data_IF_045244948544
#
_entry.id   IF_045244948544
#
_cell.length_a   1.000
_cell.length_b   1.000
_cell.length_c   1.000
_cell.angle_alpha   90.00
_cell.angle_beta   90.00
_cell.angle_gamma   90.00
#
_symmetry.space_group_name_H-M   'P 1'
#
loop_
_entity.id
_entity.type
_entity.pdbx_description
1 polymer ?
#
# COMPACT_ATOMS: atom_id res chain seq x y z
N UNK A 1 -0.59 7.19 1.86
CA UNK A 1 0.10 6.80 2.82
C UNK A 1 -1.19 5.65 4.00
N UNK A 2 -0.81 4.28 3.51
CA UNK A 2 -1.36 3.38 4.31
C UNK A 2 -0.62 3.26 5.72
N UNK A 3 -1.36 3.02 6.82
CA UNK A 3 -0.87 2.73 8.21
C UNK A 3 -0.34 1.43 7.77
N UNK A 4 1.16 1.00 8.12
CA UNK A 4 1.19 -0.30 8.46
C UNK A 4 1.02 -0.63 9.43
N UNK A 5 -0.03 -1.45 9.87
CA UNK A 5 -0.21 -2.54 10.38
C UNK A 5 0.28 -3.42 11.06
N UNK A 6 1.55 -3.43 12.13
CA UNK A 6 2.56 -4.51 12.54
C UNK A 6 1.51 -5.27 13.26
N UNK A 7 1.16 -6.96 12.55
CA UNK A 7 0.96 -7.35 12.40
C UNK A 7 1.82 -8.25 13.28
N UNK A 8 1.18 -9.06 14.51
CA UNK A 8 2.43 -9.94 15.33
C UNK A 8 2.51 -11.60 14.41
N UNK A 9 2.96 -12.57 14.54
CA UNK A 9 3.03 -13.83 13.82
C UNK A 9 2.00 -14.48 14.90
N UNK A 10 1.32 -13.79 16.11
CA UNK A 10 0.01 -14.28 16.52
C UNK A 10 -1.67 -14.02 16.39
N UNK A 11 -0.93 -12.65 15.41
CA UNK A 11 -2.11 -12.52 15.26
C UNK A 11 -2.36 -12.95 13.94
N UNK A 12 -1.40 -13.07 12.85
CA UNK A 12 -1.69 -13.97 11.31
C UNK A 12 -2.37 -15.59 11.59
N UNK A 13 -2.03 -15.64 12.85
CA UNK A 13 -2.17 -17.45 13.01
C UNK A 13 -4.05 -17.21 13.13
N UNK A 14 -4.09 -15.86 14.04
CA UNK A 14 -6.00 -15.41 14.15
C UNK A 14 -6.74 -14.96 12.87
N UNK A 15 -5.83 -14.57 12.28
CA UNK A 15 -6.50 -13.66 10.43
C UNK A 15 -6.40 -15.46 10.19
N UNK A 16 -5.59 -15.90 9.52
CA UNK A 16 -5.81 -17.32 8.96
C UNK A 16 -7.19 -18.58 9.28
N UNK A 17 -7.00 -18.03 10.70
CA UNK A 17 -8.15 -19.56 11.62
C UNK A 17 -9.69 -18.81 11.34
N UNK A 18 -9.79 -17.36 11.68
CA UNK A 18 -11.02 -16.82 11.78
C UNK A 18 -11.32 -16.61 9.76
N UNK A 19 -10.65 -16.41 8.60
CA UNK A 19 -10.77 -16.33 7.21
C UNK A 19 -11.20 -18.22 7.38
N UNK A 20 -10.44 -18.96 7.56
CA UNK A 20 -10.50 -20.34 6.91
C UNK A 20 -11.91 -20.94 7.67
N UNK A 21 -12.53 -20.87 8.86
CA UNK A 21 -13.62 -21.48 9.38
C UNK A 21 -14.71 -20.10 9.12
N UNK A 22 -14.65 -19.34 8.30
CA UNK A 22 -15.63 -18.15 8.30
C UNK A 22 -16.16 -17.68 9.48
N UNK A 23 -15.79 -17.70 10.63
CA UNK A 23 -16.20 -16.99 11.97
C UNK A 23 -16.71 -15.93 12.00
N UNK A 24 -18.22 -15.72 12.18
CA UNK A 24 -19.06 -14.65 12.34
C UNK A 24 -18.06 -13.98 13.27
N UNK A 25 -18.24 -12.06 13.02
CA UNK A 25 -17.58 -11.15 13.23
C UNK A 25 -17.35 -11.13 14.84
N UNK A 26 -18.90 -11.61 15.62
CA UNK A 26 -18.78 -12.11 17.29
C UNK A 26 -18.00 -12.91 17.90
N UNK A 27 -17.09 -13.71 17.25
CA UNK A 27 -16.43 -15.03 17.57
C UNK A 27 -14.94 -14.63 16.84
N UNK A 28 -14.84 -13.68 16.35
CA UNK A 28 -13.55 -12.77 16.31
C UNK A 28 -12.63 -12.49 17.35
N UNK A 29 -11.32 -13.13 16.88
CA UNK A 29 -10.83 -12.41 18.91
C UNK A 29 -10.57 -10.91 18.87
N UNK A 30 -10.26 -10.63 20.01
CA UNK A 30 -10.03 -9.02 20.13
C UNK A 30 -9.60 -8.49 19.37
N UNK A 31 -8.11 -8.78 19.03
CA UNK A 31 -7.14 -7.95 18.21
C UNK A 31 -7.68 -7.48 16.79
N UNK A 32 -8.38 -8.85 16.56
CA UNK A 32 -9.04 -8.70 15.06
C UNK A 32 -10.36 -7.69 14.92
N UNK A 33 -11.21 -7.86 16.36
CA UNK A 33 -12.36 -6.78 16.38
C UNK A 33 -11.63 -5.56 16.31
N UNK A 34 -10.61 -5.17 17.23
CA UNK A 34 -10.09 -3.62 17.31
C UNK A 34 -9.03 -3.11 15.32
N UNK A 35 -8.70 -4.04 15.29
CA UNK A 35 -8.75 -3.60 13.42
C UNK A 35 -9.67 -3.08 13.16
N UNK A 36 -10.54 -4.23 13.00
CA UNK A 36 -12.23 -3.62 12.22
C UNK A 36 -12.25 -2.92 12.51
N UNK A 37 -12.49 -2.19 13.73
CA UNK A 37 -13.61 -1.19 13.87
C UNK A 37 -12.02 0.42 13.97
N UNK A 38 -10.83 0.09 14.13
CA UNK A 38 -10.04 1.23 13.80
C UNK A 38 -10.12 1.22 11.79
N UNK A 39 -9.76 0.81 11.57
CA UNK A 39 -10.29 0.95 9.80
C UNK A 39 -11.10 1.17 9.15
N UNK A 40 -12.29 1.09 10.39
CA UNK A 40 -13.70 1.39 9.32
C UNK A 40 -14.02 2.70 10.11
N UNK A 41 -13.84 2.89 11.04
CA UNK A 41 -13.89 4.72 11.97
C UNK A 41 -13.71 5.35 11.23
N UNK A 42 -12.39 5.63 10.30
CA UNK A 42 -12.31 7.13 9.74
C UNK A 42 -12.96 6.90 8.37
N UNK A 43 -13.17 6.02 7.63
CA UNK A 43 -14.02 6.17 6.46
C UNK A 43 -15.68 6.41 6.82
N UNK A 44 -16.18 6.03 8.03
CA UNK A 44 -17.51 5.78 8.04
C UNK A 44 -17.69 7.55 8.71
N UNK A 45 -16.90 8.11 9.58
CA UNK A 45 -17.25 9.37 9.68
C UNK A 45 -17.36 10.35 8.46
N UNK A 46 -16.29 10.29 7.16
CA UNK A 46 -16.34 11.08 6.14
C UNK A 46 -17.94 10.63 5.65
N UNK A 47 -18.06 9.21 5.45
CA UNK A 47 -19.73 8.85 4.89
C UNK A 47 -20.63 9.43 4.96
N UNK A 48 -20.62 9.32 7.17
CA UNK A 48 -21.59 9.86 7.65
C UNK A 48 -22.19 11.35 7.25
N UNK A 49 -21.08 11.90 7.64
CA UNK A 49 -20.60 13.88 7.29
C UNK A 49 -21.72 13.97 6.04
N UNK A 50 -20.75 13.12 5.36
CA UNK A 50 -21.59 13.29 3.55
C UNK A 50 -23.06 13.36 3.33
N UNK A 51 -23.35 11.87 3.49
CA UNK A 51 -24.66 11.70 3.58
C UNK A 51 -26.07 12.14 4.23
N UNK A 52 -25.35 12.71 5.59
CA UNK A 52 -26.26 14.02 6.35
C UNK A 52 -26.42 15.61 5.90
N UNK A 53 -24.63 15.41 5.07
CA UNK A 53 -25.37 16.85 4.13
C UNK A 53 -25.70 16.49 2.69
N UNK A 54 -25.79 15.58 2.45
CA UNK A 54 -27.07 15.41 1.51
C UNK A 54 -28.62 15.28 2.22
N UNK A 55 -28.84 14.93 2.99
CA UNK A 55 -29.98 14.82 3.82
C UNK A 55 -30.29 16.33 4.09
N UNK A 56 -29.68 17.20 4.17
CA UNK A 56 -29.43 18.52 4.66
C UNK A 56 -30.09 19.40 3.24
N UNK A 57 -29.15 19.07 1.97
CA UNK A 57 -29.24 19.82 1.14
C UNK A 57 -30.91 19.31 0.58
N UNK A 58 -31.43 18.06 0.39
CA UNK A 58 -32.52 17.45 0.32
C UNK A 58 -33.90 18.11 0.88
N UNK A 59 -33.11 18.21 2.20
CA UNK A 59 -34.24 18.95 2.94
C UNK A 59 -34.62 20.81 2.83
N UNK A 60 -33.53 21.38 2.45
CA UNK A 60 -33.57 22.46 1.92
C UNK A 60 -34.37 22.43 0.30
N UNK A 61 -33.86 21.60 -0.47
CA UNK A 61 -34.11 21.63 -1.60
C UNK A 61 -35.80 21.72 -1.74
N UNK A 62 -36.64 20.31 -0.75
CA UNK A 62 -37.89 20.60 -0.49
C UNK A 62 -38.73 22.02 -0.58
N UNK A 63 -38.02 22.87 0.26
CA UNK A 63 -38.99 24.03 0.32
C UNK A 63 -39.34 25.24 -1.11
N UNK A 64 -38.47 24.36 -1.93
CA UNK A 64 -39.33 25.04 -3.64
C UNK A 64 -40.48 24.18 -3.55
N UNK A 65 -40.04 22.62 -3.26
CA UNK A 65 -41.36 22.24 -3.35
C UNK A 65 -42.92 22.54 -2.86
N UNK A 66 -42.65 22.93 -1.44
CA UNK A 66 -43.34 23.49 -0.79
C UNK A 66 -43.94 24.72 -1.41
N UNK A 67 -42.98 25.53 -1.77
CA UNK A 67 -43.46 26.97 -2.65
C UNK A 67 -44.26 26.74 -3.95
N UNK A 68 -44.02 25.35 -4.17
CA UNK A 68 -44.99 25.48 -5.70
C UNK A 68 -45.89 24.49 -5.06
N UNK A 69 -46.11 23.87 -4.00
CA UNK A 69 -47.70 23.94 -3.92
C UNK A 69 -48.80 24.77 -2.97
N UNK A 70 -48.06 25.81 -2.67
CA UNK A 70 -48.76 27.10 -2.38
C UNK A 70 -48.39 27.70 -0.89
N UNK A 71 -48.43 29.08 -1.12
CA UNK A 71 -48.12 30.32 0.35
C UNK A 71 -48.73 29.75 1.54
N UNK A 72 -49.69 28.78 1.95
CA UNK A 72 -49.95 28.25 2.98
C UNK A 72 -48.97 26.67 3.37
N UNK A 73 -48.78 26.23 2.26
CA UNK A 73 -47.87 25.16 2.13
C UNK A 73 -46.42 25.74 3.13
N UNK A 74 -45.69 26.74 2.12
CA UNK A 74 -44.48 27.03 2.27
C UNK A 74 -44.28 28.04 3.49
N UNK A 75 -45.51 28.59 4.09
CA UNK A 75 -45.15 29.55 5.52
C UNK A 75 -45.48 28.62 6.34
N UNK A 76 -46.22 26.94 6.50
CA UNK A 76 -46.25 26.34 7.32
C UNK A 76 -44.86 25.09 7.14
N UNK A 77 -44.24 25.06 6.24
CA UNK A 77 -43.35 24.21 5.90
C UNK A 77 -41.78 24.83 6.53
N UNK A 78 -41.65 26.50 6.04
CA UNK A 78 -40.17 27.31 6.55
C UNK A 78 -39.66 26.56 7.86
N UNK A 79 -40.55 27.03 8.69
CA UNK A 79 -40.36 26.93 10.40
C UNK A 79 -39.87 25.25 10.97
N UNK A 80 -40.85 24.06 10.32
CA UNK A 80 -40.61 23.13 10.39
C UNK A 80 -38.96 22.48 9.96
N UNK A 81 -39.06 23.29 8.65
CA UNK A 81 -37.58 22.43 7.67
C UNK A 81 -36.64 23.29 8.20
N UNK A 82 -37.20 24.46 8.98
CA UNK A 82 -35.59 25.10 8.90
C UNK A 82 -35.28 25.00 10.42
N UNK A 83 -36.04 25.23 11.26
CA UNK A 83 -35.91 25.43 12.98
C UNK A 83 -36.08 23.82 13.70
N UNK A 84 -36.32 22.43 12.67
CA UNK A 84 -36.24 21.78 13.31
C UNK A 84 -35.57 20.80 12.69
N UNK A 85 -35.64 20.27 11.01
CA UNK A 85 -35.16 19.09 10.40
C UNK A 85 -33.53 19.48 9.84
N UNK A 86 -33.22 21.28 9.50
CA UNK A 86 -31.66 21.20 9.28
C UNK A 86 -31.23 21.50 10.10
N UNK A 87 -31.63 21.86 11.49
CA UNK A 87 -30.32 22.00 13.24
C UNK A 87 -29.91 20.41 13.52
N UNK A 88 -30.98 19.46 12.99
CA UNK A 88 -30.88 18.15 13.09
C UNK A 88 -29.90 17.63 12.24
N UNK A 89 -30.19 17.53 11.09
CA UNK A 89 -28.55 17.75 10.15
C UNK A 89 -27.84 18.21 10.38
N UNK A 90 -28.00 19.63 10.85
CA UNK A 90 -26.04 20.23 11.43
C UNK A 90 -25.53 19.54 12.19
N UNK A 91 -26.08 19.04 13.43
CA UNK A 91 -26.21 18.28 14.81
C UNK A 91 -25.48 17.11 14.04
N UNK A 92 -25.84 16.23 13.71
CA UNK A 92 -25.63 15.17 12.69
C UNK A 92 -24.35 14.99 11.76
N UNK A 93 -23.96 16.15 10.84
CA UNK A 93 -22.65 16.23 10.56
C UNK A 93 -21.58 16.63 11.45
N UNK A 94 -22.07 17.78 12.69
CA UNK A 94 -21.23 18.24 13.32
C UNK A 94 -20.73 17.22 14.37
N UNK A 95 -21.50 15.95 14.74
CA UNK A 95 -21.32 15.05 15.46
C UNK A 95 -20.54 13.79 14.47
N UNK A 96 -20.53 13.79 13.45
CA UNK A 96 -19.41 12.86 12.54
C UNK A 96 -18.29 13.37 12.74
N UNK A 97 -18.07 14.78 12.89
CA UNK A 97 -16.69 15.23 12.76
C UNK A 97 -15.71 15.01 14.45
N UNK A 98 -16.67 15.84 15.09
CA UNK A 98 -16.27 15.51 16.45
C UNK A 98 -17.18 14.84 17.34
N UNK A 99 -17.56 14.42 17.20
CA UNK A 99 -18.72 13.49 18.41
C UNK A 99 -18.18 11.95 18.45
N UNK A 100 -18.55 11.81 19.66
CA UNK A 100 -18.36 10.54 20.22
C UNK A 100 -19.31 9.12 19.40
N UNK A 101 -18.99 8.22 19.09
CA UNK A 101 -19.69 6.98 18.60
C UNK A 101 -21.21 7.12 18.66
N UNK A 102 -21.46 7.13 20.12
CA UNK A 102 -23.20 7.22 20.73
C UNK A 102 -23.58 8.56 19.97
N UNK A 103 -22.99 10.18 20.21
CA UNK A 103 -23.25 11.03 19.39
C UNK A 103 -23.76 11.30 17.79
N UNK A 104 -22.89 10.56 17.21
CA UNK A 104 -22.92 10.42 15.75
C UNK A 104 -24.41 9.19 15.28
N UNK A 105 -24.62 8.54 15.98
CA UNK A 105 -25.57 7.75 15.87
C UNK A 105 -26.88 8.13 16.50
N UNK A 106 -26.84 8.87 17.50
CA UNK A 106 -28.53 9.54 18.46
C UNK A 106 -28.41 10.71 17.32
N UNK A 107 -27.96 11.64 16.71
CA UNK A 107 -28.08 12.77 15.78
C UNK A 107 -28.80 11.84 14.65
N UNK A 108 -27.85 11.30 13.74
CA UNK A 108 -28.64 10.88 12.28
C UNK A 108 -29.71 9.95 12.89
N UNK A 109 -30.03 9.01 14.15
CA UNK A 109 -31.23 8.65 14.33
C UNK A 109 -32.58 9.74 14.40
N UNK A 110 -32.25 11.17 15.34
CA UNK A 110 -33.15 11.70 15.11
C UNK A 110 -33.47 12.46 13.68
N UNK A 111 -32.54 13.20 13.07
CA UNK A 111 -32.72 13.57 11.55
C UNK A 111 -33.61 12.72 11.01
N UNK A 112 -33.30 11.89 10.55
CA UNK A 112 -34.47 11.02 9.34
C UNK A 112 -35.39 10.61 10.04
N UNK A 113 -36.20 10.87 10.96
CA UNK A 113 -37.39 10.38 11.76
C UNK A 113 -38.29 11.54 11.67
N UNK A 114 -37.55 12.70 12.18
CA UNK A 114 -37.96 14.27 12.13
C UNK A 114 -38.13 14.97 10.13
N UNK A 115 -37.22 14.36 9.49
CA UNK A 115 -38.17 14.50 8.57
C UNK A 115 -38.65 13.92 8.05
N UNK A 116 -39.01 12.51 7.92
CA UNK A 116 -40.07 11.74 7.93
C UNK A 116 -41.57 12.33 8.24
N UNK A 117 -41.46 12.58 9.68
CA UNK A 117 -42.21 13.53 10.36
C UNK A 117 -43.03 14.61 9.76
N UNK A 118 -41.81 15.29 9.71
CA UNK A 118 -42.08 16.79 8.83
C UNK A 118 -42.85 16.91 7.57
N UNK A 119 -42.54 15.46 6.77
CA UNK A 119 -42.92 15.62 5.28
C UNK A 119 -44.84 14.98 5.15
N UNK A 120 -44.41 14.07 6.25
CA UNK A 120 -45.88 13.40 6.65
C UNK A 120 -46.64 14.45 7.04
N UNK A 121 -46.31 15.23 8.06
CA UNK A 121 -46.90 16.11 8.73
C UNK A 121 -47.85 17.19 7.83
N UNK A 122 -46.69 17.93 6.74
CA UNK A 122 -47.35 18.59 5.69
C UNK A 122 -48.04 18.13 4.89
N UNK A 123 -47.95 16.99 4.15
CA UNK A 123 -48.98 16.24 3.19
C UNK A 123 -50.16 15.63 3.96
N UNK A 124 -50.47 15.45 5.20
CA UNK A 124 -51.49 15.17 5.45
C UNK A 124 -52.17 16.44 6.36
N UNK A 125 -51.92 17.31 6.88
CA UNK A 125 -52.53 18.20 7.30
C UNK A 125 -52.20 20.19 6.80
N UNK A 126 -51.58 19.64 6.08
CA UNK A 126 -51.31 21.33 4.86
C UNK A 126 -51.78 21.14 3.49
N UNK A 127 -50.74 20.17 2.97
CA UNK A 127 -51.03 20.03 1.41
C UNK A 127 -51.85 18.69 0.82
N UNK A 128 -52.65 18.56 1.39
CA UNK A 128 -53.94 17.33 1.06
C UNK A 128 -53.82 16.99 -0.26
N UNK A 129 -54.10 18.41 -0.76
CA UNK A 129 -54.13 17.48 -2.63
C UNK A 129 -53.01 16.58 -3.00
N UNK A 130 -51.30 17.41 -2.48
CA UNK A 130 -50.04 17.02 -2.73
C UNK A 130 -49.93 15.75 -1.72
N UNK A 131 -50.89 15.21 -0.90
CA UNK A 131 -50.27 14.12 -0.05
C UNK A 131 -49.61 13.22 -0.41
N UNK A 132 -50.23 12.53 -1.91
CA UNK A 132 -49.14 11.73 -2.03
C UNK A 132 -47.77 11.49 -2.83
N UNK A 133 -47.57 12.58 -3.09
CA UNK A 133 -46.00 13.19 -3.41
C UNK A 133 -45.42 13.69 -2.09
N UNK A 134 -45.91 14.17 -0.69
CA UNK A 134 -45.04 14.14 0.59
C UNK A 134 -44.71 13.17 0.96
N UNK A 135 -45.71 12.01 0.70
CA UNK A 135 -45.54 10.93 1.97
C UNK A 135 -44.80 9.77 1.12
N UNK A 136 -44.81 9.81 -0.22
CA UNK A 136 -44.01 9.17 -1.16
C UNK A 136 -42.10 9.65 -1.03
N UNK A 137 -42.07 10.71 -1.07
CA UNK A 137 -41.25 11.36 -0.88
C UNK A 137 -40.05 11.17 0.28
N UNK A 138 -40.87 11.10 1.43
CA UNK A 138 -40.49 10.62 2.88
C UNK A 138 -40.22 9.19 2.82
N UNK A 139 -41.02 8.46 2.26
CA UNK A 139 -40.74 6.80 2.35
C UNK A 139 -39.61 6.47 1.33
N UNK A 140 -39.12 7.49 0.04
CA UNK A 140 -37.86 6.95 -0.83
C UNK A 140 -36.73 7.23 0.00
N UNK A 141 -36.77 8.43 0.98
CA UNK A 141 -35.44 9.38 2.08
C UNK A 141 -35.66 8.03 2.59
N UNK A 142 -36.57 7.66 3.65
CA UNK A 142 -36.12 6.60 4.75
C UNK A 142 -35.71 5.48 3.61
N UNK A 143 -35.98 4.60 2.93
CA UNK A 143 -35.75 3.49 2.19
C UNK A 143 -34.19 3.76 1.58
N UNK A 144 -34.09 4.91 0.68
CA UNK A 144 -32.73 5.11 0.92
C UNK A 144 -31.80 5.28 1.82
N UNK A 145 -31.91 6.03 3.00
CA UNK A 145 -31.27 6.15 4.16
C UNK A 145 -31.02 4.41 4.73
N UNK A 146 -31.95 3.74 5.36
CA UNK A 146 -31.56 2.45 5.35
C UNK A 146 -30.64 1.59 4.57
N UNK A 147 -30.51 1.88 3.12
CA UNK A 147 -29.63 1.33 2.28
C UNK A 147 -28.55 1.90 2.29
N UNK A 148 -28.40 3.17 2.31
CA UNK A 148 -26.96 4.02 2.16
C UNK A 148 -26.08 3.75 3.48
N UNK A 149 -26.94 4.04 4.93
CA UNK A 149 -26.05 4.70 5.89
C UNK A 149 -25.45 3.63 6.20
N UNK A 150 -23.95 3.60 6.94
CA UNK A 150 -23.59 3.12 7.36
C UNK A 150 -23.51 2.89 8.42
N UNK A 151 -24.34 2.14 9.01
CA UNK A 151 -25.37 2.14 10.60
C UNK A 151 -25.07 0.47 10.49
N UNK A 152 -24.99 -0.13 11.61
CA UNK A 152 -25.00 -1.67 11.97
C UNK A 152 -26.85 -1.98 12.08
N UNK A 153 -27.28 -3.06 11.53
CA UNK A 153 -28.74 -3.46 10.97
C UNK A 153 -29.52 -3.31 12.60
N UNK A 154 -28.88 -3.59 14.08
CA UNK A 154 -29.95 -2.87 14.95
C UNK A 154 -30.22 -1.14 15.09
N UNK A 155 -29.02 -0.45 14.36
CA UNK A 155 -29.81 0.95 14.70
C UNK A 155 -30.69 1.57 13.21
N UNK A 156 -30.02 0.73 12.24
CA UNK A 156 -30.98 0.69 10.86
C UNK A 156 -32.60 0.64 10.97
N UNK A 157 -32.92 -0.51 11.48
CA UNK A 157 -33.98 -0.84 12.00
C UNK A 157 -34.67 -0.25 12.97
N UNK A 158 -34.14 0.35 14.12
CA UNK A 158 -34.92 1.12 14.94
C UNK A 158 -34.94 2.57 14.31
N UNK A 159 -34.32 2.87 13.71
CA UNK A 159 -34.54 4.28 12.47
C UNK A 159 -36.06 4.30 11.58
N UNK A 160 -35.79 3.37 11.29
CA UNK A 160 -36.95 2.80 10.34
C UNK A 160 -38.30 2.04 10.95
N UNK A 161 -38.41 2.19 11.94
CA UNK A 161 -39.41 1.54 13.20
C UNK A 161 -39.81 3.38 13.93
N UNK A 162 -38.63 4.20 14.34
CA UNK A 162 -38.74 5.31 14.63
C UNK A 162 -39.96 6.28 14.00
N UNK A 163 -39.15 5.84 12.21
CA UNK A 163 -39.89 6.79 10.96
C UNK A 163 -41.53 6.27 10.80
N UNK A 164 -41.63 4.91 10.81
CA UNK A 164 -42.58 4.40 10.57
C UNK A 164 -43.60 4.75 11.73
N UNK A 165 -43.30 4.57 12.71
CA UNK A 165 -43.94 4.98 13.94
C UNK A 165 -44.63 6.83 13.95
N UNK A 166 -43.61 7.00 13.77
CA UNK A 166 -44.35 8.83 13.58
C UNK A 166 -44.93 9.14 12.09
N UNK A 167 -44.94 7.99 11.16
CA UNK A 167 -45.79 8.60 10.06
C UNK A 167 -47.40 7.67 10.43
N UNK A 168 -47.26 6.81 10.92
CA UNK A 168 -48.38 6.21 11.90
C UNK A 168 -49.20 7.32 12.80
N UNK A 169 -48.14 7.73 13.41
CA UNK A 169 -48.59 8.86 14.38
C UNK A 169 -49.23 10.18 13.72
N UNK A 170 -48.80 10.38 13.05
CA UNK A 170 -49.48 11.71 11.93
C UNK A 170 -50.59 11.16 11.30
N UNK A 171 -50.89 9.68 10.95
CA UNK A 171 -52.19 9.75 10.37
C UNK A 171 -53.37 9.21 11.20
N UNK A 172 -52.81 8.97 12.49
CA UNK A 172 -53.69 8.69 13.79
C UNK A 172 -54.49 10.14 14.34
N UNK A 173 -53.46 11.45 13.93
CA UNK A 173 -54.16 12.70 14.45
C UNK A 173 -54.95 13.26 13.29
N UNK A 174 -55.41 12.26 11.99
CA UNK A 174 -55.87 13.06 11.36
C UNK A 174 -56.90 11.93 10.53
N UNK A 175 -58.25 11.40 11.36
CA UNK A 175 -58.84 10.33 10.99
C UNK A 175 -59.79 11.12 9.82
N UNK A 176 -60.01 12.57 9.04
CA UNK A 176 -60.46 12.64 7.87
C UNK A 176 -60.15 12.29 6.61
N UNK A 177 -58.63 11.88 6.88
CA UNK A 177 -58.11 11.32 5.65
C UNK A 177 -58.11 9.71 4.73
N UNK A 178 -59.45 8.95 5.89
CA UNK A 178 -59.75 7.84 5.29
C UNK A 178 -58.68 6.87 5.13
N UNK A 179 -58.72 5.65 4.28
CA UNK A 179 -58.66 4.13 3.77
C UNK A 179 -57.38 4.55 3.08
N UNK A 180 -57.40 5.82 2.02
CA UNK A 180 -56.32 6.08 1.38
C UNK A 180 -55.27 6.48 1.60
N UNK A 181 -55.07 6.70 2.28
CA UNK A 181 -53.64 7.53 3.47
C UNK A 181 -53.27 6.32 3.82
N UNK A 182 -53.88 5.69 4.45
CA UNK A 182 -53.60 4.97 5.28
C UNK A 182 -53.17 3.01 4.40
N UNK A 183 -53.49 3.32 3.62
CA UNK A 183 -53.10 2.38 2.26
C UNK A 183 -51.64 2.65 2.40
N UNK A 184 -51.18 4.09 1.54
CA UNK A 184 -50.11 4.90 1.22
C UNK A 184 -49.12 4.44 2.41
N UNK A 185 -49.31 4.96 3.91
CA UNK A 185 -48.27 4.82 5.22
C UNK A 185 -48.20 2.91 5.01
N UNK A 186 -48.87 2.37 4.98
CA UNK A 186 -48.71 0.71 5.09
C UNK A 186 -47.96 0.70 3.78
N UNK A 187 -48.03 0.91 2.65
CA UNK A 187 -47.19 0.87 1.49
C UNK A 187 -45.63 1.22 1.62
N UNK A 188 -45.77 2.23 2.60
CA UNK A 188 -44.21 3.04 2.57
C UNK A 188 -43.71 2.50 4.11
N UNK A 189 -44.31 1.86 4.97
CA UNK A 189 -44.22 1.06 6.07
C UNK A 189 -43.32 -0.70 5.39
N UNK A 190 -44.11 -1.09 5.15
CA UNK A 190 -44.03 -2.26 3.82
C UNK A 190 -42.24 -2.11 3.27
N UNK A 191 -42.13 -1.23 2.19
CA UNK A 191 -40.93 -0.88 1.71
C UNK A 191 -39.72 -0.45 2.41
N UNK A 192 -40.18 0.51 3.44
CA UNK A 192 -38.79 0.54 4.94
C UNK A 192 -38.48 -0.39 5.56
N UNK A 193 -39.37 -1.45 5.27
CA UNK A 193 -39.24 -3.06 6.73
C UNK A 193 -38.38 -4.06 5.00
N UNK A 194 -39.01 -3.66 4.15
CA UNK A 194 -38.48 -4.57 2.92
C UNK A 194 -36.74 -4.33 2.67
N UNK A 195 -36.41 -2.50 2.70
CA UNK A 195 -35.26 -2.17 2.72
C UNK A 195 -34.45 -2.66 3.45
N UNK A 196 -34.76 -3.16 4.72
CA UNK A 196 -33.69 -3.87 5.69
C UNK A 196 -33.19 -5.35 5.10
N UNK A 197 -34.09 -5.84 3.96
CA UNK A 197 -33.26 -7.13 3.07
C UNK A 197 -31.54 -6.44 2.81
N UNK A 198 -31.40 -5.87 2.05
CA UNK A 198 -30.16 -5.44 1.66
C UNK A 198 -28.87 -5.16 2.67
N UNK A 199 -29.14 -4.40 3.74
CA UNK A 199 -28.14 -4.09 4.62
C UNK A 199 -27.96 -5.89 5.41
N UNK A 200 -29.11 -6.58 5.46
CA UNK A 200 -29.02 -7.54 6.21
C UNK A 200 -28.32 -8.74 5.37
N UNK A 201 -28.51 -9.02 4.32
CA UNK A 201 -27.68 -9.70 2.87
C UNK A 201 -25.97 -9.33 2.88
N UNK A 202 -25.69 -8.14 2.92
CA UNK A 202 -24.53 -7.57 2.65
C UNK A 202 -23.73 -7.23 4.15
N UNK A 203 -24.06 -7.42 5.30
CA UNK A 203 -23.96 -6.99 6.17
C UNK A 203 -22.48 -8.46 6.63
N UNK A 204 -23.04 -9.87 6.43
CA UNK A 204 -21.84 -10.60 6.37
C UNK A 204 -20.54 -10.46 5.40
N UNK A 205 -21.00 -10.14 4.10
CA UNK A 205 -20.14 -10.14 2.90
C UNK A 205 -19.23 -9.10 3.20
N UNK A 206 -19.24 -7.51 3.76
CA UNK A 206 -18.59 -6.93 3.86
C UNK A 206 -17.14 -7.32 5.63
N UNK A 207 -18.23 -8.36 6.13
CA UNK A 207 -16.79 -8.63 7.63
C UNK A 207 -16.25 -9.78 6.79
N UNK A 208 -16.38 -10.94 6.09
CA UNK A 208 -15.46 -11.91 5.08
C UNK A 208 -14.89 -11.02 4.31
N UNK A 209 -15.18 -9.60 3.28
CA UNK A 209 -14.38 -9.20 2.35
C UNK A 209 -13.26 -8.48 3.38
N UNK A 210 -13.23 -8.03 4.68
CA UNK A 210 -12.36 -7.62 5.56
C UNK A 210 -11.64 -8.70 6.04
N UNK A 211 -11.93 -10.05 6.14
CA UNK A 211 -10.68 -10.77 6.65
C UNK A 211 -10.17 -11.14 5.50
N UNK A 212 -10.61 -11.37 4.29
CA UNK A 212 -9.75 -12.14 2.86
C UNK A 212 -9.37 -11.10 2.42
N UNK A 213 -9.22 -9.17 2.92
CA UNK A 213 -8.06 -8.76 2.58
C UNK A 213 -7.19 -8.53 3.39
N UNK A 214 -7.44 -9.04 4.50
CA UNK A 214 -6.15 -8.95 5.67
C UNK A 214 -5.33 -10.37 5.34
N UNK A 215 -6.28 -11.62 5.10
CA UNK A 215 -5.31 -12.65 4.44
C UNK A 215 -4.53 -12.55 3.43
N UNK A 216 -4.93 -11.91 2.48
CA UNK A 216 -4.06 -11.35 0.84
C UNK A 216 -3.11 -11.02 1.71
N UNK A 217 -2.99 -9.59 2.40
CA UNK A 217 -1.78 -8.97 2.76
C UNK A 217 -0.54 -9.60 3.45
N UNK A 218 -1.29 -10.35 4.68
CA UNK A 218 -0.45 -11.57 5.37
C UNK A 218 0.19 -12.51 4.28
N UNK A 219 -0.54 -13.21 3.48
CA UNK A 219 0.41 -14.04 2.07
C UNK A 219 1.45 -13.29 1.27
N UNK A 220 0.68 -12.32 0.83
CA UNK A 220 1.66 -11.23 0.05
C UNK A 220 3.19 -11.02 0.90
N UNK A 221 3.35 -10.45 2.13
CA UNK A 221 4.08 -10.13 2.65
C UNK A 221 5.04 -11.46 2.88
N UNK A 222 4.39 -12.57 3.36
CA UNK A 222 5.03 -13.86 3.33
C UNK A 222 5.84 -14.61 2.11
N UNK A 223 5.17 -13.84 0.97
CA UNK A 223 5.82 -14.27 -0.63
C UNK A 223 7.57 -13.67 -1.04
N UNK A 224 6.73 -12.27 -0.08
CA UNK A 224 8.11 -11.30 -0.52
C UNK A 224 8.86 -11.31 0.53
N UNK A 225 8.92 -11.78 1.56
CA UNK A 225 9.84 -12.05 2.58
C UNK A 225 10.95 -13.50 2.21
N UNK A 226 9.42 -14.82 1.48
CA UNK A 226 10.17 -15.65 1.13
C UNK A 226 11.39 -15.49 0.04
N UNK A 227 11.14 -14.68 -0.82
CA UNK A 227 11.31 -14.23 -1.97
C UNK A 227 13.35 -13.24 -2.02
N UNK A 228 13.06 -12.60 -1.06
CA UNK A 228 13.73 -12.03 -0.57
C UNK A 228 15.11 -13.25 0.42
N UNK A 229 14.58 -13.97 1.22
CA UNK A 229 14.95 -15.00 1.85
C UNK A 229 15.86 -15.63 0.32
N UNK A 230 14.76 -16.19 -0.93
CA UNK A 230 16.18 -17.00 -1.47
C UNK A 230 16.98 -16.33 -2.55
N UNK A 231 16.76 -14.61 -2.40
CA UNK A 231 17.26 -14.13 -3.29
C UNK A 231 18.97 -13.78 -2.60
N UNK A 232 18.71 -14.31 -0.84
CA UNK A 232 19.81 -13.79 -0.10
C UNK A 232 20.53 -14.67 -0.24
N UNK A 233 20.06 -16.17 -0.55
CA UNK A 233 20.73 -17.63 -0.66
C UNK A 233 21.64 -17.74 -1.87
N UNK A 234 21.64 -16.57 -3.11
CA UNK A 234 22.28 -17.11 -4.32
C UNK A 234 23.41 -16.44 -3.98
N UNK A 235 24.50 -17.04 -4.23
CA UNK A 235 25.78 -16.82 -4.25
C UNK A 235 26.13 -16.22 -5.49
N UNK A 236 25.79 -15.91 -6.51
CA UNK A 236 26.12 -15.63 -7.68
C UNK A 236 24.96 -14.33 -8.38
N UNK A 237 25.93 -13.69 -9.39
CA UNK A 237 25.34 -12.32 -9.66
C UNK A 237 24.32 -13.02 -11.29
N UNK A 238 22.85 -12.42 -11.28
CA UNK A 238 22.40 -13.05 -12.20
C UNK A 238 22.61 -12.65 -13.55
N UNK A 239 23.21 -11.27 -13.47
CA UNK A 239 23.63 -10.89 -14.68
C UNK A 239 24.73 -11.38 -15.50
N UNK A 240 26.09 -11.35 -14.70
CA UNK A 240 27.16 -12.18 -14.88
C UNK A 240 27.35 -13.03 -15.10
N UNK A 241 27.19 -13.81 -14.21
CA UNK A 241 26.77 -15.55 -13.77
C UNK A 241 28.52 -15.35 -12.47
N UNK A 242 28.97 -14.29 -12.54
CA UNK A 242 29.87 -14.23 -11.22
C UNK A 242 29.59 -14.64 -9.89
N UNK A 243 30.29 -14.56 -8.92
CA UNK A 243 30.00 -14.88 -7.29
C UNK A 243 29.52 -13.18 -7.06
N UNK A 244 28.78 -12.87 -6.27
CA UNK A 244 27.79 -11.95 -6.10
C UNK A 244 28.71 -11.24 -4.82
N UNK A 245 28.98 -9.88 -5.02
CA UNK A 245 29.43 -9.40 -3.36
C UNK A 245 29.32 -9.87 -2.26
N UNK A 246 28.23 -10.44 -1.92
CA UNK A 246 27.98 -11.74 -0.42
C UNK A 246 28.90 -13.18 -0.40
N UNK A 247 28.52 -13.14 -1.19
CA UNK A 247 29.79 -14.95 -1.77
C UNK A 247 31.17 -14.61 -1.64
N UNK A 248 31.19 -13.48 -2.11
CA UNK A 248 33.00 -13.07 -1.87
C UNK A 248 33.18 -12.32 -0.31
N UNK A 249 32.55 -11.81 -0.01
CA UNK A 249 32.66 -11.31 1.51
C UNK A 249 33.21 -12.19 2.35
N UNK A 250 32.29 -13.35 1.99
CA UNK A 250 32.70 -14.73 3.04
C UNK A 250 33.83 -15.36 3.07
N UNK A 251 33.98 -15.88 1.59
CA UNK A 251 35.30 -16.43 0.72
C UNK A 251 36.30 -15.58 1.37
N UNK A 252 36.31 -14.27 1.50
CA UNK A 252 37.89 -13.20 1.59
C UNK A 252 37.56 -13.30 3.05
N UNK A 253 36.90 -13.43 3.70
CA UNK A 253 36.90 -13.54 5.25
C UNK A 253 37.93 -14.95 5.31
N UNK A 254 37.69 -16.16 5.43
CA UNK A 254 38.31 -16.93 5.47
C UNK A 254 39.27 -16.80 4.87
N UNK A 255 39.94 -16.32 3.75
CA UNK A 255 41.21 -16.33 2.95
C UNK A 255 42.27 -15.26 3.84
N UNK A 256 41.48 -14.42 4.25
CA UNK A 256 42.46 -13.63 4.81
C UNK A 256 42.90 -14.15 6.50
N UNK A 257 41.72 -15.08 7.03
CA UNK A 257 42.10 -15.52 8.29
C UNK A 257 43.47 -16.54 8.44
N UNK A 258 43.33 -17.21 7.13
CA UNK A 258 43.85 -18.16 6.58
C UNK A 258 45.38 -17.56 6.10
N UNK A 259 45.07 -16.20 5.50
CA UNK A 259 46.45 -15.86 4.69
C UNK A 259 47.84 -15.12 6.56
N UNK A 260 46.78 -14.97 7.46
CA UNK A 260 47.41 -14.17 8.56
C UNK A 260 47.88 -15.27 9.75
N UNK A 261 47.12 -16.39 9.46
CA UNK A 261 48.04 -17.83 10.72
C UNK A 261 48.76 -18.53 9.82
N UNK A 262 48.95 -18.35 8.09
CA UNK A 262 49.99 -18.84 7.67
C UNK A 262 51.58 -17.70 7.11
N UNK A 263 51.17 -16.67 7.49
CA UNK A 263 52.45 -15.45 6.71
C UNK A 263 52.49 -15.67 5.31
N UNK A 264 51.10 -16.10 4.57
CA UNK A 264 51.14 -15.80 3.55
C UNK A 264 50.86 -14.52 2.77
N UNK A 265 50.74 -14.53 1.30
CA UNK A 265 50.77 -13.28 0.70
C UNK A 265 49.50 -13.14 -0.35
N UNK A 266 49.15 -12.11 -0.20
CA UNK A 266 47.73 -12.08 -0.72
C UNK A 266 46.85 -11.11 -1.31
N UNK A 267 46.47 -11.08 -2.50
CA UNK A 267 46.20 -9.46 -3.23
C UNK A 267 45.29 -9.57 -3.17
N UNK A 268 44.08 -8.11 -3.42
CA UNK A 268 43.11 -7.52 -3.94
C UNK A 268 43.49 -6.80 -5.20
N UNK A 269 42.26 -7.22 -6.02
CA UNK A 269 42.17 -6.25 -7.50
C UNK A 269 40.79 -5.54 -7.57
N UNK A 270 40.63 -4.37 -7.21
CA UNK A 270 39.61 -3.71 -7.48
C UNK A 270 39.66 -3.05 -8.98
N UNK A 271 38.72 -3.52 -9.59
CA UNK A 271 38.28 -2.58 -11.37
C UNK A 271 36.99 -2.74 -11.36
N UNK A 272 36.86 -1.08 -12.66
CA UNK A 272 36.03 -1.11 -12.86
C UNK A 272 35.94 -0.30 -14.39
N UNK A 273 34.55 -0.19 -14.80
CA UNK A 273 34.48 -0.20 -16.77
C UNK A 273 34.77 0.92 -16.95
N UNK A 274 35.45 1.33 -17.56
CA UNK A 274 35.61 3.12 -17.64
C UNK A 274 34.75 3.49 -18.58
N UNK A 275 34.09 4.54 -18.51
CA UNK A 275 33.13 5.52 -18.91
C UNK A 275 32.11 4.70 -18.84
N UNK A 276 31.52 3.50 -18.25
CA UNK A 276 30.16 2.78 -18.19
C UNK A 276 29.10 3.84 -18.54
N UNK A 277 28.67 4.33 -17.51
CA UNK A 277 27.50 5.42 -17.40
C UNK A 277 27.08 5.98 -18.78
N UNK A 278 28.44 6.74 -19.42
CA UNK A 278 28.36 7.05 -20.65
C UNK A 278 28.41 6.19 -22.15
N UNK A 279 28.65 5.19 -22.05
CA UNK A 279 28.41 3.59 -22.99
C UNK A 279 26.51 3.72 -22.11
N UNK A 280 26.45 3.49 -21.70
CA UNK A 280 24.85 3.28 -21.39
C UNK A 280 24.10 4.14 -21.94
N UNK A 281 24.38 5.70 -22.07
CA UNK A 281 23.87 6.90 -22.32
C UNK A 281 23.76 6.62 -23.66
N UNK A 282 24.76 6.16 -24.54
CA UNK A 282 24.95 6.46 -26.05
C UNK A 282 24.34 5.25 -26.71
N UNK A 283 24.12 4.04 -25.67
CA UNK A 283 24.07 2.65 -26.53
C UNK A 283 23.02 2.03 -25.83
N UNK A 284 22.32 2.30 -24.67
CA UNK A 284 21.21 1.78 -23.90
C UNK A 284 22.13 0.66 -22.88
N UNK A 285 20.74 0.59 -22.05
CA UNK A 285 21.41 -0.76 -20.85
C UNK A 285 21.66 -1.78 -21.02
N UNK A 286 20.39 -2.46 -22.42
CA UNK A 286 20.67 -3.60 -22.71
C UNK A 286 22.37 -4.12 -23.46
N UNK A 287 22.65 -3.01 -23.89
CA UNK A 287 23.71 -2.53 -24.60
C UNK A 287 25.09 -2.98 -23.85
N UNK A 288 24.98 -2.58 -22.52
CA UNK A 288 25.62 -2.07 -21.54
C UNK A 288 25.90 -3.44 -20.54
N UNK A 289 24.05 -3.95 -20.36
CA UNK A 289 24.54 -5.35 -19.47
C UNK A 289 25.31 -6.62 -19.85
N UNK A 290 25.24 -6.64 -21.32
CA UNK A 290 26.04 -7.18 -22.89
C UNK A 290 27.23 -6.87 -22.52
N UNK A 291 27.77 -6.07 -22.35
CA UNK A 291 29.12 -5.85 -21.90
C UNK A 291 29.87 -5.98 -20.81
N UNK A 292 28.85 -5.74 -19.79
CA UNK A 292 29.55 -6.37 -18.37
C UNK A 292 29.10 -7.87 -18.25
N UNK A 293 28.61 -8.70 -19.14
CA UNK A 293 28.24 -10.17 -19.31
C UNK A 293 29.96 -10.74 -20.04
N UNK A 294 30.46 -9.90 -20.82
CA UNK A 294 31.74 -9.97 -21.48
C UNK A 294 32.87 -9.61 -20.90
N UNK A 295 32.96 -8.77 -20.29
CA UNK A 295 33.67 -8.31 -19.59
C UNK A 295 34.10 -9.31 -18.14
N UNK A 296 32.87 -9.80 -17.64
CA UNK A 296 33.16 -11.01 -16.39
C UNK A 296 33.60 -12.08 -17.06
N UNK A 297 33.42 -12.88 -18.48
CA UNK A 297 33.92 -13.72 -18.80
C UNK A 297 35.52 -13.49 -18.94
N UNK A 298 35.96 -12.64 -19.35
CA UNK A 298 37.02 -12.48 -19.59
C UNK A 298 37.89 -11.91 -17.85
N UNK A 299 37.35 -11.64 -17.31
CA UNK A 299 38.07 -11.50 -15.78
C UNK A 299 37.92 -13.11 -14.72
N UNK A 300 36.63 -14.06 -15.29
CA UNK A 300 36.79 -15.49 -14.87
C UNK A 300 37.36 -16.13 -15.62
N UNK A 301 38.07 -15.85 -16.68
CA UNK A 301 38.94 -16.58 -17.25
C UNK A 301 40.42 -16.53 -17.01
N UNK A 302 40.69 -15.39 -16.63
CA UNK A 302 42.19 -15.51 -16.18
C UNK A 302 42.84 -15.06 -14.65
N UNK A 303 41.36 -14.46 -13.77
CA UNK A 303 41.14 -14.28 -12.46
C UNK A 303 40.31 -15.16 -11.84
N UNK A 304 40.05 -16.55 -12.12
CA UNK A 304 39.32 -17.30 -11.16
C UNK A 304 40.45 -18.75 -11.67
N UNK A 305 39.90 -19.77 -10.43
CA UNK A 305 40.73 -20.90 -10.14
C UNK A 305 41.19 -21.04 -9.14
N UNK A 306 42.74 -22.13 -8.78
CA UNK A 306 42.58 -22.23 -7.75
C UNK A 306 43.28 -20.72 -6.70
N UNK A 307 42.80 -20.74 -5.91
CA UNK A 307 43.65 -19.76 -4.71
C UNK A 307 43.04 -18.51 -5.41
N UNK A 308 41.91 -18.08 -6.49
CA UNK A 308 41.68 -17.57 -7.30
C UNK A 308 40.27 -17.23 -7.41
N UNK A 309 39.34 -15.56 -6.55
CA UNK A 309 38.36 -15.82 -6.77
C UNK A 309 38.09 -14.30 -7.27
N UNK A 310 36.73 -14.23 -8.43
CA UNK A 310 36.43 -12.54 -9.01
C UNK A 310 35.12 -13.05 -8.74
N UNK A 311 34.69 -11.42 -8.37
CA UNK A 311 33.13 -11.25 -7.89
C UNK A 311 32.51 -10.16 -8.96
N UNK A 312 31.57 -9.48 -9.00
CA UNK A 312 30.83 -8.56 -9.15
C UNK A 312 30.72 -7.79 -7.97
N UNK A 313 31.35 -6.76 -7.86
CA UNK A 313 31.23 -6.08 -6.43
C UNK A 313 30.02 -5.09 -6.49
N UNK A 314 29.41 -4.70 -7.81
CA UNK A 314 28.51 -3.67 -7.72
C UNK A 314 28.54 -2.91 -8.76
N UNK A 315 27.36 -2.62 -9.86
CA UNK A 315 27.14 -1.91 -11.43
C UNK A 315 28.11 -2.13 -11.81
N UNK A 316 29.06 -1.34 -12.45
CA UNK A 316 30.50 -1.72 -13.39
C UNK A 316 31.68 -1.94 -12.69
N UNK A 317 31.27 -2.49 -11.27
CA UNK A 317 32.33 -2.64 -10.38
C UNK A 317 32.53 -4.23 -10.01
N UNK A 318 34.20 -4.65 -10.41
CA UNK A 318 33.96 -6.04 -9.79
C UNK A 318 35.27 -5.97 -9.22
N UNK A 319 35.77 -7.44 -8.71
CA UNK A 319 36.89 -7.46 -7.51
C UNK A 319 37.58 -8.91 -7.87
N UNK A 320 38.46 -8.94 -7.50
CA UNK A 320 39.39 -10.69 -7.35
C UNK A 320 40.09 -10.57 -6.44
N UNK A 321 40.05 -11.54 -5.10
CA UNK A 321 41.04 -12.12 -4.41
C UNK A 321 41.92 -13.07 -4.50
N UNK A 322 42.67 -13.00 -4.62
CA UNK A 322 43.98 -13.60 -5.11
C UNK A 322 45.20 -14.14 -3.95
N UNK A 323 45.43 -15.48 -3.77
CA UNK A 323 46.11 -16.44 -2.43
C UNK A 323 47.07 -16.54 -3.63
N UNK A 324 48.44 -16.42 -2.21
CA UNK A 324 49.78 -16.85 -2.55
C UNK A 324 50.13 -15.92 -3.63
N UNK A 325 50.17 -14.76 -3.87
CA UNK A 325 50.50 -13.88 -5.04
C UNK A 325 50.79 -12.96 -4.22
N UNK A 326 52.12 -12.50 -5.09
CA UNK A 326 53.27 -11.53 -4.56
C UNK A 326 52.90 -10.30 -5.42
N UNK A 327 53.40 -9.50 -5.43
CA UNK A 327 53.14 -7.74 -6.14
C UNK A 327 53.17 -8.00 -7.47
N UNK A 328 54.41 -8.11 -7.99
CA UNK A 328 54.96 -8.37 -9.25
C UNK A 328 53.88 -9.69 -10.20
N UNK A 329 53.76 -10.45 -9.26
CA UNK A 329 52.55 -11.40 -10.03
C UNK A 329 51.21 -10.98 -10.42
N UNK A 330 50.97 -10.32 -9.18
CA UNK A 330 49.52 -9.09 -9.01
C UNK A 330 49.19 -8.07 -10.05
N UNK A 331 50.39 -7.37 -10.19
CA UNK A 331 50.15 -6.87 -11.17
C UNK A 331 50.35 -7.27 -13.11
N UNK A 332 51.38 -8.10 -12.58
CA UNK A 332 51.49 -8.93 -14.35
C UNK A 332 50.01 -9.36 -14.61
N UNK A 333 49.69 -10.17 -14.05
CA UNK A 333 48.15 -10.54 -14.22
C UNK A 333 46.85 -9.69 -14.00
N UNK A 334 46.75 -8.53 -13.51
CA UNK A 334 45.80 -7.14 -13.33
C UNK A 334 46.83 -6.69 -14.78
N UNK A 335 47.30 -6.39 -15.37
CA UNK A 335 47.70 -5.55 -16.75
C UNK A 335 47.39 -6.79 -17.95
N UNK A 336 47.78 -7.73 -17.81
CA UNK A 336 47.58 -8.86 -18.89
C UNK A 336 45.97 -9.05 -18.97
N UNK A 337 45.23 -8.91 -18.00
CA UNK A 337 43.80 -9.05 -18.09
C UNK A 337 43.28 -7.77 -18.79
N UNK A 338 43.59 -6.49 -18.09
CA UNK A 338 43.50 -5.08 -18.34
C UNK A 338 43.74 -4.97 -19.85
N UNK A 339 44.80 -5.93 -20.22
CA UNK A 339 45.20 -5.59 -21.99
C UNK A 339 44.17 -6.45 -22.90
N UNK A 340 43.91 -7.80 -22.45
CA UNK A 340 43.01 -8.57 -23.19
C UNK A 340 41.73 -7.93 -23.16
N UNK A 341 41.13 -6.81 -22.12
CA UNK A 341 39.79 -6.43 -22.03
C UNK A 341 40.08 -5.33 -23.22
N UNK A 342 41.13 -4.45 -22.88
CA UNK A 342 41.13 -3.10 -24.19
C UNK A 342 41.17 -3.99 -25.37
N UNK A 343 42.04 -4.76 -25.66
CA UNK A 343 42.42 -5.48 -26.93
C UNK A 343 41.20 -6.23 -27.81
N UNK A 344 40.30 -6.32 -27.04
CA UNK A 344 38.56 -7.05 -27.34
C UNK A 344 37.39 -6.30 -28.17
N UNK A 345 37.37 -6.42 -29.15
CA UNK A 345 36.09 -5.51 -29.54
C UNK A 345 34.63 -6.41 -28.95
N UNK A 346 34.13 -5.53 -28.32
CA UNK A 346 32.85 -6.19 -27.55
C UNK A 346 31.93 -5.78 -28.33
N UNK A 347 31.31 -6.99 -28.78
CA UNK A 347 29.70 -6.98 -29.51
C UNK A 347 28.52 -6.12 -28.57
N UNK A 348 28.20 -5.07 -28.64
CA UNK A 348 27.16 -4.47 -28.79
C UNK A 348 26.40 -4.18 -29.57
N UNK A 349 25.14 -4.72 -30.15
CA UNK A 349 24.67 -5.30 -31.90
C UNK A 349 25.61 -5.36 -32.77
N UNK A 350 24.98 -4.49 -33.91
CA UNK A 350 25.98 -4.31 -35.35
C UNK A 350 27.34 -3.60 -35.28
N UNK A 351 28.00 -3.21 -34.27
CA UNK A 351 29.13 -2.19 -33.95
C UNK A 351 30.12 -3.16 -33.22
N UNK A 352 31.25 -3.48 -33.66
CA UNK A 352 32.39 -3.53 -32.79
C UNK A 352 32.33 -2.26 -32.12
N UNK A 353 32.68 -2.55 -30.50
CA UNK A 353 33.41 -1.33 -29.39
C UNK A 353 34.35 -2.30 -28.62
N UNK A 354 35.01 -0.60 -28.22
CA UNK A 354 36.16 -1.36 -26.93
C UNK A 354 35.99 -0.28 -25.79
N UNK A 355 35.37 -1.37 -24.53
CA UNK A 355 36.22 -0.78 -23.24
C UNK A 355 37.09 -1.03 -22.80
N UNK A 356 37.64 -0.08 -21.87
CA UNK A 356 38.69 -0.37 -20.88
C UNK A 356 37.64 -0.36 -19.93
N UNK A 357 39.25 -0.94 -18.96
CA UNK A 357 39.01 -1.37 -17.34
C UNK A 357 40.19 -0.52 -16.31
N UNK A 358 40.09 0.15 -15.73
CA UNK A 358 40.97 0.53 -14.75
C UNK A 358 41.00 -0.36 -13.60
N UNK A 359 42.16 -0.40 -12.98
CA UNK A 359 42.55 -1.47 -11.79
C UNK A 359 43.44 -0.68 -10.64
N UNK A 360 42.87 -1.47 -9.67
CA UNK A 360 43.59 -0.63 -8.50
C UNK A 360 44.44 -2.60 -7.45
N UNK A 361 45.55 -2.83 -7.85
CA UNK A 361 45.90 -3.77 -6.92
C UNK A 361 46.19 -3.53 -5.15
N UNK A 362 46.08 -4.37 -4.20
CA UNK A 362 46.58 -3.72 -2.61
C UNK A 362 47.24 -5.07 -2.09
N UNK A 363 48.29 -5.06 -1.75
CA UNK A 363 48.36 -6.84 -1.05
C UNK A 363 48.22 -6.44 0.55
N UNK A 364 47.72 -7.48 0.92
CA UNK A 364 48.20 -7.57 2.53
C UNK A 364 49.32 -7.07 2.83
N UNK A 365 49.27 -6.69 4.17
CA UNK A 365 50.51 -5.95 5.13
C UNK A 365 50.01 -6.52 6.74
N UNK A 366 51.25 -6.48 7.25
CA UNK A 366 51.07 -6.66 8.92
C UNK A 366 50.05 -5.69 9.42
N UNK A 367 49.48 -4.84 8.71
CA UNK A 367 48.87 -3.70 9.88
C UNK A 367 47.61 -4.19 9.76
N UNK A 368 47.35 -4.68 8.69
CA UNK A 368 45.77 -4.81 7.93
C UNK A 368 45.12 -5.81 9.34
N UNK A 369 43.88 -5.13 9.82
CA UNK A 369 43.20 -5.58 10.44
C UNK A 369 41.48 -6.69 10.27
N UNK A 370 41.36 -6.40 8.87
CA UNK A 370 40.52 -6.84 8.49
C UNK A 370 40.59 -6.94 6.80
N UNK A 371 39.54 -7.88 6.13
CA UNK A 371 39.55 -7.65 4.59
C UNK A 371 39.43 -6.27 4.25
N UNK A 372 38.30 -5.53 4.83
CA UNK A 372 38.02 -4.15 4.67
C UNK A 372 39.18 -3.33 4.23
N UNK A 373 39.79 -3.37 4.96
CA UNK A 373 41.52 -2.18 4.97
C UNK A 373 42.08 -2.97 3.59
N UNK A 374 42.37 -3.76 2.96
CA UNK A 374 42.81 -4.25 2.12
C UNK A 374 42.21 -3.69 0.68
N UNK A 375 40.70 -3.89 0.61
CA UNK A 375 39.42 -3.44 0.11
C UNK A 375 39.88 -2.04 -0.16
N UNK A 376 39.59 -1.23 0.84
CA UNK A 376 39.73 0.31 0.65
C UNK A 376 41.18 0.85 0.00
N UNK A 377 42.10 0.37 0.12
CA UNK A 377 43.53 0.41 -0.60
C UNK A 377 43.46 0.23 -1.91
N UNK A 378 42.59 -1.14 -2.33
CA UNK A 378 42.43 -1.33 -3.59
C UNK A 378 41.73 -0.29 -4.66
N UNK A 379 40.78 0.42 -3.88
CA UNK A 379 39.75 1.37 -4.06
C UNK A 379 40.74 2.58 -4.48
N UNK A 380 41.22 2.89 -3.42
CA UNK A 380 42.24 4.38 -3.32
C UNK A 380 42.88 4.35 -4.86
N UNK A 381 43.78 3.24 -4.96
CA UNK A 381 44.65 2.73 -6.05
C UNK A 381 43.86 3.15 -7.27
N UNK A 382 42.36 1.98 -7.66
CA UNK A 382 41.69 2.49 -8.75
C UNK A 382 41.57 4.18 -8.79
N UNK A 383 40.93 4.37 -8.01
CA UNK A 383 40.58 5.95 -8.09
C UNK A 383 41.81 6.78 -8.87
N UNK A 384 43.23 6.51 -7.91
CA UNK A 384 44.76 7.18 -8.82
C UNK A 384 44.32 6.63 -10.21
N UNK A 385 44.07 5.13 -10.53
CA UNK A 385 44.25 4.75 -11.88
C UNK A 385 43.48 5.45 -12.83
N UNK A 386 42.07 5.89 -12.45
CA UNK A 386 41.02 6.22 -12.80
C UNK A 386 41.07 8.22 -13.04
N UNK A 387 41.97 8.76 -12.45
CA UNK A 387 42.50 10.00 -12.56
C UNK A 387 43.82 10.07 -13.36
N UNK A 388 44.55 8.99 -13.78
CA UNK A 388 46.08 9.04 -14.34
C UNK A 388 45.42 8.97 -16.14
N UNK A 389 44.57 9.09 -16.13
CA UNK A 389 43.90 8.45 -17.58
C UNK A 389 43.15 7.39 -17.90
N UNK A 390 43.01 6.68 -17.15
CA UNK A 390 42.61 5.36 -17.15
C UNK A 390 42.95 4.31 -18.13
N UNK A 391 42.32 3.27 -18.32
CA UNK A 391 42.86 2.24 -19.12
C UNK A 391 44.24 1.56 -18.21
N UNK A 392 44.31 1.56 -16.99
CA UNK A 392 45.33 1.69 -16.06
C UNK A 392 45.27 0.29 -14.80
N UNK A 393 46.76 -0.30 -14.69
CA UNK A 393 46.71 -0.55 -13.75
C UNK A 393 47.56 0.24 -12.10
N UNK A 394 46.82 0.71 -11.33
CA UNK A 394 47.31 1.21 -9.98
C UNK A 394 48.10 0.24 -8.88
N UNK A 395 49.08 0.06 -7.94
CA UNK A 395 49.69 -0.48 -6.84
C UNK A 395 48.71 0.76 -5.81
N UNK A 396 48.15 0.36 -4.78
CA UNK A 396 48.40 0.64 -3.28
C UNK A 396 49.49 1.17 -2.75
N UNK A 397 49.90 2.24 -2.51
CA UNK A 397 50.89 2.74 -1.54
C UNK A 397 50.92 2.08 -0.21
N UNK A 398 51.84 2.11 0.43
CA UNK A 398 52.39 0.97 1.34
C UNK A 398 51.85 1.62 2.53
#
# INVERSE_FOLDING_TARGET
MRPELGIHASLEEEIEHAAERGLPFRAWPEPLRQMWYSHKMGRRRRELAFLNAIGLIWCIGCLLLDYAAGPQVFEAALPLRLGLVAPLYLLAIAAAFYGSWQAQRWSTLLAIPAFVGVAGYLGMHVAIREMQEYVMASGLLLAMAVVVLPLRLPWLALMAALSIAVLWGVWASTPELGQEAAILVGFISASGAMSLLLPLRTAHLKDRNFLYALRAQVASRRLMEANERLRALSDMDELTGLPNRRHLERVFHTVFETSLAADTELAVVMIDVDHFKRFNDTYGHIAGDRTLVQVARLLEKDLSGEGRTVARFGGEEFIAVLENMDEHAALTLADKVRSAIAKRSITGGDRRRSVTVSMGVALRNRADRSPTAIIERADAALYEAKQAGRNLVRLAGC
#
